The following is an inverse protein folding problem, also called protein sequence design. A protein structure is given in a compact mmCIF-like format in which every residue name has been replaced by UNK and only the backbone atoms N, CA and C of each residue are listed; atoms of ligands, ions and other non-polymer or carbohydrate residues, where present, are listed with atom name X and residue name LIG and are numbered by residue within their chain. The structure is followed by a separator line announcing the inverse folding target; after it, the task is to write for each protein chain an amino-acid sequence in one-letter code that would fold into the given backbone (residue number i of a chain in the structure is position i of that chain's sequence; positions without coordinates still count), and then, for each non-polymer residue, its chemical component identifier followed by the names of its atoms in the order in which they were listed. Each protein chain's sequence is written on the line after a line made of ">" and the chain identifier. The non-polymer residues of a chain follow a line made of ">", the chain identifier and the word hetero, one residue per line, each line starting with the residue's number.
data_IF_030434024758
#
_entry.id   IF_030434024758
#
_cell.length_a   1.000
_cell.length_b   1.000
_cell.length_c   1.000
_cell.angle_alpha   90.00
_cell.angle_beta   90.00
_cell.angle_gamma   90.00
#
_symmetry.space_group_name_H-M   'P 1'
#
loop_
_entity.id
_entity.type
_entity.pdbx_description
1 polymer ?
#
# COMPACT_ATOMS: atom_id res chain seq x y z
N UNK A 1 -7.68 -17.51 8.20
CA UNK A 1 -6.65 -16.89 7.52
C UNK A 1 -6.84 -15.52 6.50
N UNK A 2 -8.14 -15.48 5.25
CA UNK A 2 -8.64 -14.29 4.88
C UNK A 2 -8.85 -12.82 5.73
N UNK A 3 -9.34 -13.17 6.86
CA UNK A 3 -10.06 -12.15 7.62
C UNK A 3 -8.66 -11.32 8.38
N UNK A 4 -7.87 -12.34 8.89
CA UNK A 4 -6.69 -11.89 9.41
C UNK A 4 -5.76 -10.92 8.55
N UNK A 5 -5.55 -12.00 7.26
CA UNK A 5 -4.67 -11.16 6.25
C UNK A 5 -5.53 -9.51 6.33
N UNK A 6 -6.95 -9.80 5.99
CA UNK A 6 -7.57 -8.48 5.69
C UNK A 6 -7.61 -7.24 6.74
N UNK A 7 -7.53 -7.98 7.88
CA UNK A 7 -7.03 -6.74 9.15
C UNK A 7 -5.60 -6.46 9.61
N UNK A 8 -5.06 -7.54 9.29
CA UNK A 8 -3.51 -6.70 9.42
C UNK A 8 -3.25 -6.05 8.29
N UNK A 9 -3.81 -6.06 7.11
CA UNK A 9 -3.34 -4.86 5.69
C UNK A 9 -4.07 -3.83 5.80
N UNK A 10 -4.92 -3.73 6.74
CA UNK A 10 -5.63 -2.62 7.29
C UNK A 10 -4.69 -1.58 8.39
N UNK A 11 -4.49 -2.40 9.05
CA UNK A 11 -3.49 -2.08 10.03
C UNK A 11 -1.93 -1.79 9.60
N UNK A 12 -1.26 -2.49 8.37
CA UNK A 12 -0.53 -1.84 7.44
C UNK A 12 -0.73 -0.79 6.89
N UNK A 13 -1.81 -0.27 6.15
CA UNK A 13 -2.26 0.90 5.68
C UNK A 13 -2.05 1.95 6.97
N UNK A 14 -2.92 1.86 7.84
CA UNK A 14 -2.71 2.68 8.92
C UNK A 14 -1.52 3.08 9.52
N UNK A 15 -0.74 2.38 9.95
CA UNK A 15 0.66 2.49 10.08
C UNK A 15 1.36 3.24 9.07
N UNK A 16 1.40 2.91 7.82
CA UNK A 16 2.18 3.60 7.15
C UNK A 16 1.69 5.00 6.51
N UNK A 17 0.33 5.00 6.38
CA UNK A 17 -0.46 6.63 6.66
C UNK A 17 0.07 7.43 7.58
N UNK A 18 0.14 7.16 8.61
CA UNK A 18 0.79 7.22 9.99
C UNK A 18 1.87 8.23 9.40
N UNK A 19 2.92 7.04 9.38
CA UNK A 19 4.17 7.71 9.10
C UNK A 19 4.30 8.56 7.68
N UNK A 20 3.82 8.10 6.71
CA UNK A 20 3.55 9.51 5.35
C UNK A 20 3.08 10.62 6.10
N UNK A 21 2.43 10.64 7.17
CA UNK A 21 1.87 12.28 7.63
C UNK A 21 3.00 12.89 8.08
N UNK A 22 3.88 12.18 9.19
CA UNK A 22 4.82 12.15 9.59
C UNK A 22 5.68 13.23 8.70
N UNK A 23 6.48 12.54 7.46
CA UNK A 23 7.17 13.08 6.74
C UNK A 23 6.54 13.54 6.18
N UNK A 24 5.52 14.10 5.52
CA UNK A 24 4.79 15.22 5.02
C UNK A 24 4.74 16.34 5.81
N UNK A 25 4.85 16.11 7.28
CA UNK A 25 4.95 17.14 8.35
C UNK A 25 6.31 17.80 8.21
N UNK A 26 7.44 16.92 7.81
CA UNK A 26 8.41 17.78 8.12
C UNK A 26 9.23 17.99 6.50
N UNK A 27 8.60 17.62 5.33
CA UNK A 27 9.30 17.66 3.99
C UNK A 27 8.18 18.70 3.49
N UNK A 28 6.53 18.77 3.93
CA UNK A 28 5.80 19.59 3.14
C UNK A 28 5.16 19.30 1.97
N UNK A 29 5.63 17.77 1.42
CA UNK A 29 5.08 17.40 0.23
C UNK A 29 3.39 16.76 0.62
N UNK A 30 3.02 17.05 -0.97
CA UNK A 30 1.49 16.60 -0.32
C UNK A 30 0.95 15.51 -0.77
N UNK A 31 -0.11 15.49 -0.16
CA UNK A 31 -0.85 13.96 -0.51
C UNK A 31 -0.47 13.18 -1.57
N UNK A 32 -0.55 11.87 -1.91
CA UNK A 32 -0.44 11.79 -3.21
C UNK A 32 -1.74 11.16 -3.51
N UNK A 33 -2.46 11.24 -5.00
CA UNK A 33 -3.61 11.29 -5.31
C UNK A 33 -3.97 10.26 -6.47
N UNK A 34 -2.82 9.44 -7.16
CA UNK A 34 -2.48 8.70 -7.60
C UNK A 34 -3.38 7.21 -7.06
N UNK A 35 -3.58 6.92 -6.26
CA UNK A 35 -4.39 5.52 -6.01
C UNK A 35 -5.90 5.89 -5.91
N UNK A 36 -6.13 7.17 -5.53
CA UNK A 36 -7.56 7.65 -5.94
C UNK A 36 -7.96 7.61 -7.68
N UNK A 37 -7.14 8.05 -7.99
CA UNK A 37 -7.06 8.16 -9.50
C UNK A 37 -6.98 6.87 -10.11
N UNK A 38 -6.26 5.97 -9.84
CA UNK A 38 -6.20 4.69 -10.08
C UNK A 38 -7.28 3.86 -10.17
N UNK A 39 -8.01 4.08 -8.80
CA UNK A 39 -9.28 3.47 -8.63
C UNK A 39 -10.49 3.99 -9.49
N UNK A 40 -10.28 5.27 -9.65
CA UNK A 40 -11.13 6.09 -10.90
C UNK A 40 -11.27 5.20 -11.85
N UNK A 41 -10.06 4.76 -12.25
CA UNK A 41 -9.95 4.83 -13.71
C UNK A 41 -10.67 2.75 -13.88
N UNK A 42 -10.22 2.34 -13.20
CA UNK A 42 -10.27 0.89 -12.35
C UNK A 42 -11.86 0.79 -12.62
N UNK A 43 -12.75 2.03 -12.37
CA UNK A 43 -14.18 1.36 -11.90
C UNK A 43 -14.91 2.52 -13.17
N UNK A 44 -14.04 2.91 -13.70
CA UNK A 44 -14.62 3.93 -15.00
C UNK A 44 -15.52 5.15 -14.58
N UNK A 45 -14.81 5.69 -12.89
CA UNK A 45 -15.95 6.76 -12.50
C UNK A 45 -14.78 7.92 -12.77
N UNK A 46 -15.88 9.35 -13.20
CA UNK A 46 -14.81 10.44 -12.28
C UNK A 46 -15.61 11.07 -11.81
N UNK A 47 -14.13 11.49 -10.67
CA UNK A 47 -14.91 12.38 -9.46
C UNK A 47 -14.68 14.03 -9.37
N UNK A 48 -16.08 14.26 -9.13
CA UNK A 48 -16.45 15.49 -9.78
C UNK A 48 -16.60 16.73 -7.67
N UNK A 49 -15.72 16.01 -7.26
CA UNK A 49 -15.31 16.83 -5.97
C UNK A 49 -14.04 15.96 -5.31
N UNK A 50 -13.21 16.90 -4.44
CA UNK A 50 -12.15 16.86 -3.54
C UNK A 50 -12.58 15.48 -2.67
N UNK A 51 -13.75 15.37 -1.95
CA UNK A 51 -13.94 14.71 -1.03
C UNK A 51 -14.23 13.47 -1.99
N UNK A 52 -14.80 12.63 -3.12
CA UNK A 52 -15.28 11.94 -3.66
C UNK A 52 -13.47 11.46 -4.23
N UNK A 53 -12.98 12.32 -4.59
CA UNK A 53 -11.58 12.12 -5.07
C UNK A 53 -10.64 11.63 -3.44
N UNK A 54 -10.76 11.89 -2.44
CA UNK A 54 -10.67 11.41 -1.08
C UNK A 54 -11.01 10.07 -0.92
N UNK A 55 -12.10 10.02 -0.95
CA UNK A 55 -13.03 8.93 -0.61
C UNK A 55 -12.49 7.79 -1.61
N UNK A 56 -12.11 7.76 -2.85
CA UNK A 56 -12.03 6.89 -3.82
C UNK A 56 -10.37 6.58 -3.16
N UNK A 57 -9.40 7.87 -2.73
CA UNK A 57 -8.17 7.53 -2.68
C UNK A 57 -7.71 6.60 -1.11
N UNK A 58 -8.41 6.97 -0.35
CA UNK A 58 -8.79 5.98 1.15
C UNK A 58 -9.17 4.71 0.10
N UNK A 59 -10.17 4.65 -0.26
CA UNK A 59 -10.65 3.65 -0.81
C UNK A 59 -10.00 2.38 -1.28
N UNK A 60 -8.98 2.57 -2.44
CA UNK A 60 -8.11 2.21 -2.58
C UNK A 60 -6.63 1.63 -2.16
N UNK A 61 -6.43 3.03 -0.90
CA UNK A 61 -5.53 2.83 -0.39
C UNK A 61 -6.13 1.15 0.67
N UNK A 62 -6.84 1.40 1.72
CA UNK A 62 -7.76 0.67 2.13
C UNK A 62 -7.67 -0.88 1.41
N UNK A 63 -8.62 -0.99 0.49
CA UNK A 63 -9.44 -1.75 0.24
C UNK A 63 -7.62 -3.20 -1.17
N UNK A 64 -6.72 -2.31 -1.13
CA UNK A 64 -6.27 -2.94 -1.58
C UNK A 64 -4.85 -3.57 -0.25
N UNK A 65 -4.50 -2.86 0.75
CA UNK A 65 -3.49 -3.03 1.64
C UNK A 65 -4.36 -4.10 2.64
N UNK A 66 -5.81 -4.58 2.43
CA UNK A 66 -6.34 -5.92 2.56
C UNK A 66 -6.52 -7.02 2.12
N UNK A 67 -6.25 -6.55 1.15
CA UNK A 67 -5.89 -7.93 -0.17
C UNK A 67 -4.57 -8.31 -0.16
N UNK A 68 -3.28 -7.00 -0.27
CA UNK A 68 -2.31 -7.32 -0.26
C UNK A 68 -1.93 -8.31 1.24
N UNK A 69 -2.65 -7.65 2.40
CA UNK A 69 -3.15 -8.63 3.45
C UNK A 69 -3.11 -9.92 3.69
N UNK A 70 -3.90 -10.46 2.84
CA UNK A 70 -4.44 -11.65 2.42
C UNK A 70 -3.33 -12.51 1.61
N UNK A 71 -2.20 -12.03 1.23
CA UNK A 71 -1.57 -12.72 0.53
C UNK A 71 0.04 -13.08 1.61
N UNK A 72 0.17 -11.66 2.27
CA UNK A 72 1.20 -11.98 3.67
C UNK A 72 0.57 -12.62 4.76
N UNK A 73 -0.12 -13.07 5.13
CA UNK A 73 -1.38 -14.20 5.64
C UNK A 73 -0.80 -15.86 5.08
N UNK A 74 -0.98 -15.69 3.73
CA UNK A 74 -0.63 -16.73 3.08
C UNK A 74 0.66 -17.07 2.95
N UNK A 75 1.31 -16.09 2.97
CA UNK A 75 3.42 -16.59 3.30
C UNK A 75 2.91 -16.90 5.10
N UNK A 76 2.77 -16.32 5.78
CA UNK A 76 2.57 -16.80 7.51
C UNK A 76 1.95 -18.01 7.37
N UNK A 77 1.01 -18.46 7.13
CA UNK A 77 0.23 -20.18 6.71
C UNK A 77 1.73 -20.74 6.69
N UNK A 78 2.24 -20.58 5.21
CA UNK A 78 2.89 -21.69 4.55
C UNK A 78 4.49 -21.74 5.41
N UNK A 79 4.49 -20.71 6.78
CA UNK A 79 5.97 -20.72 7.32
C UNK A 79 6.78 -19.48 6.33
N UNK A 80 6.43 -19.36 5.49
CA UNK A 80 7.57 -18.19 5.02
C UNK A 80 6.84 -16.90 5.96
N UNK A 81 8.20 -16.92 6.88
CA UNK A 81 7.78 -15.37 8.12
C UNK A 81 8.69 -14.46 8.55
N UNK A 82 8.87 -13.81 9.45
CA UNK A 82 9.61 -12.98 10.02
C UNK A 82 10.53 -11.79 8.62
N UNK A 83 11.50 -11.25 8.76
CA UNK A 83 12.25 -10.40 8.10
C UNK A 83 12.64 -10.07 6.64
N UNK A 84 13.01 -11.85 6.25
CA UNK A 84 12.98 -12.07 4.98
C UNK A 84 11.65 -12.06 3.89
N UNK A 85 10.91 -12.47 5.35
CA UNK A 85 9.64 -12.31 4.40
C UNK A 85 8.55 -10.94 4.04
N UNK A 86 9.17 -10.25 5.36
CA UNK A 86 8.44 -8.86 5.39
C UNK A 86 9.65 -8.33 3.65
N UNK A 87 10.54 -8.40 3.98
CA UNK A 87 11.26 -7.56 2.53
C UNK A 87 11.25 -8.55 0.91
N UNK A 88 10.81 -9.84 0.90
CA UNK A 88 10.07 -10.10 -0.21
C UNK A 88 8.37 -9.76 -0.19
N UNK A 89 7.86 -9.13 0.65
CA UNK A 89 6.28 -8.80 0.84
C UNK A 89 6.51 -7.06 0.44
N UNK A 90 7.45 -6.15 1.17
CA UNK A 90 7.56 -4.98 0.05
C UNK A 90 7.94 -5.14 -1.10
N UNK A 91 8.13 -5.94 -1.96
CA UNK A 91 8.49 -6.04 -3.44
C UNK A 91 6.90 -6.86 -3.98
N UNK A 92 6.31 -7.14 -3.03
CA UNK A 92 4.84 -7.81 -3.75
C UNK A 92 3.87 -6.44 -3.60
N UNK A 93 4.18 -6.02 -2.74
CA UNK A 93 3.27 -4.64 -2.34
C UNK A 93 3.63 -3.55 -3.42
N UNK A 94 4.77 -3.16 -3.74
CA UNK A 94 5.58 -2.30 -4.86
C UNK A 94 5.26 -2.72 -6.26
N UNK A 95 4.89 -4.00 -6.32
CA UNK A 95 4.76 -4.68 -7.46
C UNK A 95 3.06 -4.33 -7.71
N UNK A 96 1.91 -4.76 -6.97
CA UNK A 96 0.97 -4.63 -6.89
C UNK A 96 0.76 -3.30 -7.49
N UNK A 97 0.61 -1.77 -6.68
CA UNK A 97 1.21 -0.73 -6.81
C UNK A 97 1.56 -0.21 -8.28
N UNK A 98 2.57 -0.74 -9.12
CA UNK A 98 3.09 -0.47 -10.36
C UNK A 98 2.19 -0.93 -11.07
N UNK A 99 2.04 -2.25 -11.30
CA UNK A 99 0.89 -3.25 -12.01
C UNK A 99 -0.34 -2.13 -12.15
N UNK A 100 -0.99 -1.94 -10.77
CA UNK A 100 -2.57 -1.13 -11.08
C UNK A 100 -2.25 0.40 -11.52
N UNK A 101 -0.78 1.15 -11.04
CA UNK A 101 -0.86 2.39 -11.74
C UNK A 101 -0.38 2.60 -13.20
N UNK A 102 0.38 1.99 -13.41
CA UNK A 102 0.63 1.99 -14.82
C UNK A 102 -0.01 0.81 -15.64
N UNK A 103 -0.82 0.19 -15.69
CA UNK A 103 -1.63 -0.26 -16.63
C UNK A 103 -3.20 0.77 -16.57
N UNK A 104 -3.58 1.61 -15.42
CA UNK A 104 -4.57 2.73 -15.47
C UNK A 104 -3.84 3.65 -16.33
N UNK A 105 -2.51 3.83 -16.69
CA UNK A 105 -1.95 4.92 -17.23
C UNK A 105 -1.65 6.29 -16.47
N UNK A 106 -1.97 5.94 -15.05
CA UNK A 106 -2.25 6.88 -14.39
C UNK A 106 -0.84 7.16 -13.61
N UNK A 107 0.28 6.14 -13.55
CA UNK A 107 1.59 6.07 -12.97
C UNK A 107 2.64 6.68 -14.13
N UNK A 108 3.88 6.23 -13.79
CA UNK A 108 5.25 6.06 -15.02
C UNK A 108 5.95 4.97 -14.16
N UNK A 109 6.75 4.51 -14.59
CA UNK A 109 7.67 3.78 -14.23
C UNK A 109 8.29 4.35 -13.00
N UNK A 110 8.70 3.61 -12.37
CA UNK A 110 9.56 4.21 -11.29
C UNK A 110 10.77 4.74 -11.25
N UNK A 111 11.93 3.95 -12.01
CA UNK A 111 12.78 4.45 -12.32
C UNK A 111 13.04 6.03 -13.19
N UNK A 112 11.76 6.50 -13.61
CA UNK A 112 11.69 8.18 -14.35
C UNK A 112 11.04 9.10 -13.04
N UNK A 113 11.24 8.79 -11.78
CA UNK A 113 10.50 9.66 -10.83
C UNK A 113 11.87 10.15 -9.91
N UNK A 114 11.79 11.49 -9.34
CA UNK A 114 12.69 11.96 -8.74
C UNK A 114 12.97 10.98 -7.34
N UNK A 115 14.27 10.49 -7.41
CA UNK A 115 14.98 9.45 -6.43
C UNK A 115 14.40 9.89 -5.05
N UNK A 116 14.27 10.92 -4.64
CA UNK A 116 13.65 11.00 -3.44
C UNK A 116 12.31 10.25 -3.15
N UNK A 117 11.33 10.41 -4.58
CA UNK A 117 10.07 9.88 -4.47
C UNK A 117 9.46 8.51 -4.49
N UNK A 118 11.10 7.91 -4.77
CA UNK A 118 11.27 6.54 -4.85
C UNK A 118 11.73 5.97 -3.65
N UNK A 119 13.30 6.74 -3.04
CA UNK A 119 12.74 6.37 -1.28
C UNK A 119 11.38 6.54 -0.85
N UNK A 120 11.08 7.21 -0.35
CA UNK A 120 9.73 7.65 0.03
C UNK A 120 9.08 6.51 -0.06
N UNK A 121 8.51 5.96 -1.03
CA UNK A 121 7.73 5.45 -1.62
C UNK A 121 7.95 3.59 -1.09
N UNK A 122 9.62 3.62 -1.18
CA UNK A 122 9.78 2.08 -0.94
C UNK A 122 10.06 2.30 0.68
N UNK A 123 9.84 3.38 1.22
CA UNK A 123 10.25 3.19 2.90
C UNK A 123 8.72 3.02 3.65
N UNK A 124 7.76 3.54 3.20
CA UNK A 124 6.39 3.19 3.19
C UNK A 124 5.94 2.19 3.23
N UNK A 125 6.04 2.09 2.25
CA UNK A 125 5.93 0.51 1.34
C UNK A 125 6.22 -0.54 2.64
N UNK A 126 7.97 -0.65 3.12
CA UNK A 126 8.25 -1.32 4.25
C UNK A 126 7.38 -1.43 5.50
N UNK A 127 7.43 -0.34 5.69
CA UNK A 127 6.65 0.49 6.81
C UNK A 127 5.41 -0.58 6.99
N UNK A 128 4.59 -0.75 5.80
CA UNK A 128 3.41 -1.33 5.38
C UNK A 128 3.49 -2.56 5.48
N UNK A 129 4.46 -3.42 5.14
CA UNK A 129 5.16 -5.04 4.42
C UNK A 129 5.35 -5.13 6.28
N UNK A 130 6.40 -4.76 7.15
CA UNK A 130 6.67 -5.04 8.44
C UNK A 130 5.58 -5.05 9.49
N UNK A 131 4.77 -3.97 9.31
CA UNK A 131 3.69 -4.22 10.52
C UNK A 131 2.46 -4.86 9.72
N UNK A 132 2.46 -5.38 8.99
CA UNK A 132 1.42 -6.44 8.03
C UNK A 132 1.54 -7.47 8.51
N UNK A 133 3.42 -8.08 8.51
CA UNK A 133 4.11 -9.12 8.48
C UNK A 133 3.92 -9.50 9.99
N UNK A 134 4.16 -8.41 10.57
CA UNK A 134 4.15 -8.65 12.71
C UNK A 134 2.82 -9.32 12.96
N UNK A 135 1.48 -8.52 12.23
CA UNK A 135 -0.33 -8.86 12.88
C UNK A 135 -0.11 -10.58 12.51
N UNK A 136 0.21 -10.72 10.59
CA UNK A 136 -0.08 -11.76 10.64
C UNK A 136 0.80 -13.29 10.79
N UNK A 137 2.11 -13.19 10.85
CA UNK A 137 3.16 -14.08 12.23
C UNK A 137 2.44 -14.24 13.18
N UNK A 138 1.85 -13.34 13.98
CA UNK A 138 1.67 -13.35 15.43
C UNK A 138 0.12 -14.18 15.51
N UNK A 139 -0.41 -13.37 14.35
CA UNK A 139 -1.69 -13.70 14.68
C UNK A 139 -2.54 -15.53 13.86
N UNK A 140 -1.50 -15.96 13.05
CA UNK A 140 -1.99 -16.57 12.35
C UNK A 140 -0.57 -18.18 12.60
N UNK A 141 -0.60 -18.24 13.51
CA UNK A 141 0.62 -19.74 14.09
C UNK A 141 0.36 -20.99 13.78
#
# INVERSE_FOLDING_TARGET
>A
MFMYGCGAGILGVAMMTFTEKIEQFFTSRPNSLVPGKTLARLISVAPQSKDEMWGLNMAMHYGQGALAGVIRAVMSYNGVRGPFADFMFTGIRLLIDQTLENLTGVGALPWTWPVNEQLIDIFHKIVYAVTTGYFTDRLIS
#
